data_IF_477690081283
#
_entry.id   IF_477690081283
#
_cell.length_a   1.000
_cell.length_b   1.000
_cell.length_c   1.000
_cell.angle_alpha   90.00
_cell.angle_beta   90.00
_cell.angle_gamma   90.00
#
_symmetry.space_group_name_H-M   'P 1'
#
loop_
_entity.id
_entity.type
_entity.pdbx_description
1 polymer ?
#
# COMPACT_ATOMS: atom_id res chain seq x y z
N UNK A 1 -3.71 -14.56 7.84
CA UNK A 1 -4.82 -14.24 6.69
C UNK A 1 -3.94 -13.04 5.68
N UNK A 2 -5.03 -13.37 4.07
CA UNK A 2 -4.41 -12.44 3.06
C UNK A 2 -5.08 -12.44 2.19
N UNK A 3 -6.41 -12.91 2.50
CA UNK A 3 -6.90 -13.87 1.02
C UNK A 3 -7.09 -12.64 0.30
N UNK A 4 -8.19 -11.54 1.14
CA UNK A 4 -8.25 -10.01 0.53
C UNK A 4 -7.23 -9.24 -0.36
N UNK A 5 -6.11 -9.70 0.24
CA UNK A 5 -4.40 -9.29 -0.83
C UNK A 5 -4.72 -9.89 -2.17
N UNK A 6 -4.93 -11.34 -2.18
CA UNK A 6 -4.46 -12.72 -3.07
C UNK A 6 -6.08 -11.68 -3.66
N UNK A 7 -6.83 -12.00 -3.01
CA UNK A 7 -8.11 -12.02 -4.17
C UNK A 7 -7.63 -10.08 -5.22
N UNK A 8 -7.42 -9.01 -4.48
CA UNK A 8 -7.57 -8.56 -5.15
C UNK A 8 -6.15 -7.95 -6.42
N UNK A 9 -5.21 -8.84 -5.66
CA UNK A 9 -3.93 -9.29 -6.60
C UNK A 9 -4.16 -10.36 -8.05
N UNK A 10 -4.91 -10.75 -7.54
CA UNK A 10 -5.54 -11.66 -8.72
C UNK A 10 -6.51 -11.21 -9.42
N UNK A 11 -7.49 -10.27 -8.68
CA UNK A 11 -8.72 -9.78 -9.96
C UNK A 11 -7.74 -8.52 -10.86
N UNK A 12 -6.96 -7.79 -10.16
CA UNK A 12 -5.71 -6.85 -11.13
C UNK A 12 -5.09 -7.27 -11.92
N UNK A 13 -4.83 -8.61 -11.57
CA UNK A 13 -3.85 -9.44 -12.69
C UNK A 13 -4.59 -9.82 -13.89
N UNK A 14 -6.05 -10.60 -13.97
CA UNK A 14 -6.67 -10.97 -14.75
C UNK A 14 -6.99 -10.15 -15.41
N UNK A 15 -7.50 -8.46 -14.98
CA UNK A 15 -8.24 -7.58 -15.57
C UNK A 15 -6.76 -6.67 -16.24
N UNK A 16 -5.57 -7.39 -16.09
CA UNK A 16 -4.56 -6.73 -16.97
C UNK A 16 -4.57 -4.68 -16.62
N UNK A 17 -4.85 -4.97 -14.99
CA UNK A 17 -5.23 -3.45 -14.89
C UNK A 17 -3.08 -2.84 -14.52
N UNK A 18 -2.64 -1.78 -14.89
CA UNK A 18 -1.19 -0.89 -15.06
C UNK A 18 -1.53 -0.01 -13.64
N UNK A 19 -0.01 -0.27 -13.30
CA UNK A 19 0.58 0.72 -12.28
C UNK A 19 0.33 2.63 -12.81
N UNK A 20 -0.78 2.50 -11.56
CA UNK A 20 -1.07 4.19 -12.03
C UNK A 20 0.17 5.02 -10.69
N UNK A 21 0.13 4.04 -9.73
CA UNK A 21 1.14 4.92 -8.67
C UNK A 21 1.42 4.43 -7.02
N UNK A 22 2.06 4.85 -6.62
CA UNK A 22 2.52 4.31 -5.00
C UNK A 22 2.13 5.48 -4.10
N UNK A 23 1.73 5.68 -2.65
CA UNK A 23 1.98 6.26 -1.52
C UNK A 23 3.06 6.38 -1.43
N UNK A 24 4.13 7.18 -1.17
CA UNK A 24 5.27 7.02 -0.02
C UNK A 24 5.22 6.05 0.57
N UNK A 25 5.67 5.11 1.53
CA UNK A 25 5.71 5.00 2.85
C UNK A 25 6.47 5.37 3.38
N UNK A 26 7.44 5.72 3.84
CA UNK A 26 8.13 6.04 5.11
C UNK A 26 7.49 6.96 5.85
N UNK A 27 6.54 7.34 5.83
CA UNK A 27 5.44 8.52 6.63
C UNK A 27 4.45 7.76 7.01
N UNK A 28 4.12 6.39 6.89
CA UNK A 28 3.08 5.28 7.38
C UNK A 28 3.38 4.25 7.90
N UNK A 29 4.69 4.02 7.38
CA UNK A 29 5.17 2.10 8.07
C UNK A 29 6.31 1.92 8.53
N UNK A 30 6.61 1.43 9.00
CA UNK A 30 7.95 1.07 9.61
C UNK A 30 8.41 0.07 8.64
N UNK A 31 9.82 -0.38 8.29
CA UNK A 31 10.50 -0.70 7.34
C UNK A 31 10.04 -2.79 7.49
N UNK A 32 9.63 -3.28 7.27
CA UNK A 32 9.34 -4.87 7.45
C UNK A 32 10.81 -5.45 7.36
N UNK A 33 11.67 -5.47 6.70
CA UNK A 33 13.27 -6.04 6.57
C UNK A 33 14.51 -4.49 6.43
N UNK A 34 15.02 -5.62 7.18
CA UNK A 34 16.04 -4.50 7.15
C UNK A 34 17.81 -5.01 6.45
N UNK A 35 18.27 -4.65 5.50
CA UNK A 35 19.20 -5.85 5.03
C UNK A 35 20.67 -5.03 5.35
N UNK A 36 21.59 -5.63 6.21
CA UNK A 36 22.63 -4.94 6.64
C UNK A 36 23.94 -6.01 6.21
N UNK A 37 24.77 -5.29 5.65
CA UNK A 37 26.13 -6.28 4.99
C UNK A 37 27.35 -5.45 5.25
N UNK A 38 28.36 -6.46 6.07
CA UNK A 38 29.04 -5.58 5.95
C UNK A 38 29.48 -4.67 7.24
N UNK A 39 28.23 -4.34 8.41
CA UNK A 39 28.18 -3.52 8.99
C UNK A 39 27.46 -2.09 8.38
N UNK A 40 27.54 -2.29 7.18
CA UNK A 40 26.78 -1.11 6.18
C UNK A 40 24.80 -1.80 5.99
N UNK A 41 24.40 -0.48 6.23
CA UNK A 41 22.84 -0.58 5.68
C UNK A 41 22.77 -0.74 4.36
N UNK A 42 21.88 -1.59 3.69
CA UNK A 42 22.04 -1.71 2.62
C UNK A 42 20.61 -1.60 1.73
N UNK A 43 19.80 -2.05 2.88
CA UNK A 43 18.02 -1.58 2.09
C UNK A 43 17.84 -1.82 3.48
N UNK A 44 16.03 -0.92 3.46
CA UNK A 44 14.96 -1.29 3.84
C UNK A 44 13.47 -1.41 2.85
N UNK A 45 13.07 -2.92 3.17
CA UNK A 45 11.54 -2.64 2.66
C UNK A 45 10.92 -2.48 3.30
N UNK A 46 10.02 -1.38 2.76
CA UNK A 46 8.30 -1.04 3.31
C UNK A 46 7.40 -1.97 3.18
N UNK A 47 6.17 -1.98 3.72
CA UNK A 47 5.08 -2.01 3.13
C UNK A 47 4.45 -1.16 1.58
N UNK A 48 4.15 -1.97 0.71
CA UNK A 48 4.06 -1.14 -0.24
C UNK A 48 2.03 -0.71 -0.44
N UNK A 49 1.48 0.36 -1.07
CA UNK A 49 0.40 0.73 -1.10
C UNK A 49 0.34 1.27 -2.23
N UNK A 50 -0.18 0.74 -3.50
CA UNK A 50 -0.16 0.58 -4.85
C UNK A 50 -1.80 1.01 -4.94
N UNK A 51 -1.55 1.97 -5.93
CA UNK A 51 -2.76 2.47 -7.18
C UNK A 51 -2.60 1.72 -8.60
N UNK A 52 -3.88 0.97 -9.20
CA UNK A 52 -3.73 0.42 -10.44
C UNK A 52 -5.11 0.70 -11.15
N UNK A 53 -4.87 1.00 -12.64
CA UNK A 53 -5.86 1.34 -13.23
C UNK A 53 -6.14 0.35 -14.63
N UNK A 54 -7.15 0.52 -14.90
CA UNK A 54 -7.91 -0.27 -16.19
C UNK A 54 -9.44 0.42 -16.52
N UNK A 55 -9.12 0.47 -17.84
CA UNK A 55 -10.68 1.38 -18.64
C UNK A 55 -11.43 -0.42 -19.24
N UNK A 56 -12.36 -0.72 -18.88
CA UNK A 56 -12.94 -1.85 -19.16
C UNK A 56 -14.38 -1.62 -19.68
N UNK A 57 -14.39 -1.46 -21.04
CA UNK A 57 -15.49 -0.96 -21.81
C UNK A 57 -15.35 -0.03 -21.65
N UNK A 58 -16.52 1.16 -21.03
CA UNK A 58 -16.94 2.60 -20.52
C UNK A 58 -16.99 3.08 -19.21
N UNK A 59 -16.65 1.68 -18.44
CA UNK A 59 -16.05 1.97 -16.57
C UNK A 59 -14.55 2.12 -16.42
N UNK A 60 -14.86 2.65 -15.52
CA UNK A 60 -12.81 3.15 -15.17
C UNK A 60 -12.86 2.46 -13.93
N UNK A 61 -11.49 1.29 -13.71
CA UNK A 61 -11.67 0.77 -12.23
C UNK A 61 -10.52 1.28 -11.75
N UNK A 62 -10.41 1.57 -10.74
CA UNK A 62 -8.82 1.69 -9.89
C UNK A 62 -8.97 0.97 -9.05
N UNK A 63 -8.16 0.25 -8.52
CA UNK A 63 -7.75 -0.91 -7.81
C UNK A 63 -6.39 0.08 -6.61
N UNK A 64 -7.00 -0.31 -5.30
CA UNK A 64 -6.09 0.23 -4.11
C UNK A 64 -5.73 -1.09 -3.36
N UNK A 65 -4.07 -1.28 -3.49
CA UNK A 65 -3.51 -2.16 -2.80
C UNK A 65 -2.87 -2.04 -1.69
N UNK A 66 -3.16 -2.12 -0.76
CA UNK A 66 -2.27 -1.70 0.53
C UNK A 66 -1.94 -3.30 1.37
N UNK A 67 -0.75 -3.20 1.48
CA UNK A 67 0.04 -4.93 2.40
C UNK A 67 -0.08 -4.47 3.76
N UNK A 68 -0.13 -3.67 4.37
CA UNK A 68 -0.52 -3.50 5.77
C UNK A 68 -1.24 -2.28 6.12
N UNK A 69 -2.12 -2.03 7.03
CA UNK A 69 -2.95 -0.96 7.50
C UNK A 69 -1.64 0.02 8.43
N UNK A 70 -1.38 1.58 8.29
CA UNK A 70 -0.81 2.46 8.35
C UNK A 70 -0.79 2.09 10.07
N UNK A 71 0.40 2.33 10.43
CA UNK A 71 0.71 2.29 12.13
C UNK A 71 1.21 3.66 12.83
N UNK A 72 0.14 3.70 13.67
CA UNK A 72 0.13 4.69 14.37
C UNK A 72 1.29 5.08 15.40
N UNK A 73 1.25 6.43 15.72
CA UNK A 73 2.27 6.59 16.98
C UNK A 73 1.62 6.95 17.85
N UNK A 74 1.18 5.54 18.90
CA UNK A 74 0.29 6.07 20.06
C UNK A 74 -0.66 5.40 20.59
N UNK A 75 -1.40 5.70 21.85
CA UNK A 75 -2.55 4.46 22.24
C UNK A 75 -3.45 4.60 21.81
N UNK A 76 -4.48 3.39 22.10
CA UNK A 76 -5.95 2.94 21.53
C UNK A 76 -6.91 4.05 20.76
N UNK A 77 -6.55 5.57 21.33
CA UNK A 77 -7.58 6.52 20.73
C UNK A 77 -6.93 7.59 19.32
N UNK A 78 -5.62 6.86 19.10
CA UNK A 78 -5.11 7.73 17.89
C UNK A 78 -5.33 7.00 16.62
N UNK A 79 -6.37 5.48 16.95
CA UNK A 79 -6.52 4.42 15.86
C UNK A 79 -7.77 5.43 15.04
N UNK A 80 -6.67 5.44 14.08
CA UNK A 80 -7.11 5.93 12.28
C UNK A 80 -7.08 7.38 11.62
N UNK A 81 -5.75 8.03 12.37
CA UNK A 81 -5.27 9.26 12.21
C UNK A 81 -4.85 9.13 10.96
N UNK A 82 -3.37 8.25 10.90
CA UNK A 82 -2.77 7.89 9.68
C UNK A 82 -3.22 7.41 8.54
N UNK A 83 -4.99 6.60 8.92
CA UNK A 83 -5.20 5.72 8.19
C UNK A 83 -5.90 6.25 7.24
N UNK A 84 -6.75 8.09 8.30
CA UNK A 84 -7.35 8.59 7.52
C UNK A 84 -6.51 9.62 6.34
N UNK A 85 -5.57 9.89 7.03
CA UNK A 85 -4.73 11.03 6.06
C UNK A 85 -4.01 10.14 4.98
N UNK A 86 -4.44 9.05 4.99
CA UNK A 86 -3.53 8.26 3.57
C UNK A 86 -5.10 7.91 2.89
N UNK A 87 -6.18 7.96 3.29
CA UNK A 87 -7.24 7.67 2.72
C UNK A 87 -7.64 8.88 1.61
N UNK A 88 -7.07 10.26 3.01
CA UNK A 88 -7.53 11.57 2.15
C UNK A 88 -6.43 11.98 0.64
N UNK A 89 -5.06 11.30 0.54
CA UNK A 89 -4.16 11.30 -0.34
C UNK A 89 -5.03 10.20 -2.01
N UNK A 90 -5.73 9.60 -1.29
CA UNK A 90 -6.33 8.67 -2.49
C UNK A 90 -7.75 9.38 -3.16
N UNK A 91 -8.03 10.47 -2.78
CA UNK A 91 -9.28 11.63 -3.07
C UNK A 91 -8.99 12.07 -3.71
N UNK A 92 -7.74 12.69 -3.59
CA UNK A 92 -7.24 14.00 -4.24
C UNK A 92 -7.15 14.07 -5.93
#
# INVERSE_FOLDING_TARGET
GNIGLIAVDTLRSEVGAEELGEIEPWDFFYPRKVSIEGGLLRDLEFPRSKFYFKRVGEKDLIFFVGEEQPREKGNLYARGEKAYEMANLAHA
#
